data_IF_465452998006
#
_entry.id   IF_465452998006
#
_cell.length_a   1.000
_cell.length_b   1.000
_cell.length_c   1.000
_cell.angle_alpha   90.00
_cell.angle_beta   90.00
_cell.angle_gamma   90.00
#
_symmetry.space_group_name_H-M   'P 1'
#
loop_
_entity.id
_entity.type
_entity.pdbx_description
1 polymer ?
#
# COMPACT_ATOMS: atom_id res chain seq x y z
N UNK A 1 -2.15 -10.70 -11.22
CA UNK A 1 -3.07 -10.58 -11.56
C UNK A 1 -3.53 -9.21 -11.18
N UNK A 2 -3.59 -8.21 -12.37
CA UNK A 2 -3.70 -6.89 -12.38
C UNK A 2 -4.64 -6.38 -11.45
N UNK A 3 -5.17 -7.16 -10.82
CA UNK A 3 -7.24 -7.33 -10.26
C UNK A 3 -7.27 -7.94 -9.60
N UNK A 4 -8.26 -7.91 -8.34
CA UNK A 4 -8.33 -8.80 -7.46
C UNK A 4 -9.83 -9.15 -7.47
N UNK A 5 -10.30 -10.18 -7.78
CA UNK A 5 -11.44 -10.81 -8.08
C UNK A 5 -11.93 -10.80 -6.33
N UNK A 6 -13.17 -10.64 -6.18
CA UNK A 6 -14.03 -11.23 -4.89
C UNK A 6 -14.59 -11.98 -5.35
N UNK A 7 -15.19 -13.01 -4.32
CA UNK A 7 -16.51 -14.37 -4.18
C UNK A 7 -16.76 -14.01 -3.35
N UNK A 8 -18.24 -14.33 -2.87
CA UNK A 8 -19.58 -14.24 -2.10
C UNK A 8 -19.77 -12.74 -1.70
N UNK A 9 -20.33 -11.95 -2.73
CA UNK A 9 -20.49 -10.75 -2.25
C UNK A 9 -22.01 -11.04 -2.26
N UNK A 10 -21.97 -10.03 -0.77
CA UNK A 10 -23.66 -9.66 -0.24
C UNK A 10 -23.74 -7.82 -0.56
N UNK A 11 -24.21 -7.46 -1.44
CA UNK A 11 -24.76 -6.49 -1.72
C UNK A 11 -25.78 -5.09 -0.50
N UNK A 12 -25.87 -5.99 0.63
CA UNK A 12 -26.40 -5.35 1.23
C UNK A 12 -26.87 -5.83 2.91
N UNK A 13 -25.06 -5.78 3.71
CA UNK A 13 -25.45 -7.13 4.63
C UNK A 13 -26.17 -6.02 5.46
N UNK A 14 -26.68 -6.33 6.50
CA UNK A 14 -27.73 -5.59 7.77
C UNK A 14 -26.26 -5.67 8.76
N UNK A 15 -26.71 -4.04 8.18
CA UNK A 15 -25.72 -2.52 9.77
C UNK A 15 -26.70 -1.93 10.10
N UNK A 16 -28.09 -2.76 10.44
CA UNK A 16 -29.47 -1.46 10.75
C UNK A 16 -29.39 -0.57 9.86
N UNK A 17 -29.05 -0.11 8.88
CA UNK A 17 -29.18 1.30 7.74
C UNK A 17 -30.29 1.19 6.95
N UNK A 18 -31.11 0.06 7.16
CA UNK A 18 -32.56 -0.12 6.47
C UNK A 18 -33.68 0.62 7.48
N UNK A 19 -33.61 0.86 9.08
CA UNK A 19 -34.07 1.83 9.52
C UNK A 19 -34.01 3.13 9.16
N UNK A 20 -32.89 3.66 8.48
CA UNK A 20 -32.51 4.57 8.02
C UNK A 20 -33.14 5.51 6.32
N UNK A 21 -33.94 4.60 6.23
CA UNK A 21 -34.44 4.67 4.68
C UNK A 21 -33.62 4.07 3.63
N UNK A 22 -32.25 3.99 3.92
CA UNK A 22 -31.45 3.41 2.60
C UNK A 22 -32.06 1.98 2.23
N UNK A 23 -32.13 1.99 1.11
CA UNK A 23 -32.22 1.00 0.19
C UNK A 23 -31.55 0.30 -0.82
N UNK A 24 -31.69 -0.47 -1.62
CA UNK A 24 -30.69 -1.03 -2.41
C UNK A 24 -31.53 -1.71 -3.77
N UNK A 25 -30.91 -1.39 -5.12
CA UNK A 25 -31.35 -2.61 -6.37
C UNK A 25 -30.44 -2.68 -6.97
N UNK A 26 -30.78 -4.01 -7.94
CA UNK A 26 -29.59 -4.10 -8.94
C UNK A 26 -30.39 -2.70 -9.79
N UNK A 27 -29.76 -2.03 -10.16
CA UNK A 27 -30.35 -1.72 -11.30
C UNK A 27 -29.64 -1.65 -12.79
N UNK A 28 -30.42 -2.03 -13.84
CA UNK A 28 -29.93 -2.39 -15.23
C UNK A 28 -30.24 -1.40 -16.25
N UNK A 29 -29.57 -0.97 -17.28
CA UNK A 29 -29.32 -0.25 -18.36
C UNK A 29 -28.99 -0.85 -19.62
N UNK A 30 -29.41 -1.17 -20.42
CA UNK A 30 -28.96 -1.43 -21.98
C UNK A 30 -28.33 -2.83 -21.56
N UNK A 31 -28.87 -3.69 -21.02
CA UNK A 31 -27.97 -4.92 -20.68
C UNK A 31 -26.81 -4.70 -19.59
N UNK A 32 -26.43 -4.10 -18.72
CA UNK A 32 -25.27 -3.96 -18.08
C UNK A 32 -25.65 -3.30 -16.70
N UNK A 33 -25.53 -3.84 -15.82
CA UNK A 33 -26.06 -4.03 -14.41
C UNK A 33 -24.99 -3.03 -13.20
N UNK A 34 -25.71 -2.59 -12.94
CA UNK A 34 -24.85 -1.79 -11.71
C UNK A 34 -25.69 -1.44 -10.50
N UNK A 35 -24.92 -1.48 -9.36
CA UNK A 35 -25.36 -1.31 -7.62
C UNK A 35 -26.07 0.03 -7.28
N UNK A 36 -27.60 0.23 -7.46
CA UNK A 36 -28.51 1.46 -6.68
C UNK A 36 -28.04 1.31 -5.24
N UNK A 37 -28.10 2.46 -4.40
CA UNK A 37 -28.52 2.75 -3.31
C UNK A 37 -29.16 4.16 -3.28
N UNK A 38 -30.18 3.80 -2.71
CA UNK A 38 -31.40 5.04 -3.06
C UNK A 38 -31.53 5.70 -1.42
N UNK A 39 -31.76 6.34 -0.89
CA UNK A 39 -31.64 7.56 0.12
C UNK A 39 -30.14 7.18 1.15
N UNK A 40 -28.63 7.59 0.24
CA UNK A 40 -27.57 6.45 0.75
C UNK A 40 -27.55 7.58 2.39
N UNK A 41 -27.83 6.98 3.59
CA UNK A 41 -27.12 7.02 4.78
C UNK A 41 -25.93 6.11 4.81
N UNK A 42 -25.65 5.25 5.07
CA UNK A 42 -24.23 4.30 4.97
C UNK A 42 -24.95 2.60 4.26
N UNK A 43 -24.40 2.36 3.45
CA UNK A 43 -24.49 1.11 2.46
C UNK A 43 -23.36 0.24 2.66
N UNK A 44 -22.96 -0.73 1.97
CA UNK A 44 -21.62 -1.68 1.63
C UNK A 44 -21.96 -2.41 0.72
N UNK A 45 -20.47 -3.23 0.41
CA UNK A 45 -20.67 -4.62 0.36
C UNK A 45 -19.41 -5.38 1.26
N UNK A 46 -20.25 -6.61 1.36
CA UNK A 46 -19.39 -7.45 1.78
C UNK A 46 -18.96 -9.25 0.73
N UNK A 47 -17.84 -9.10 1.32
CA UNK A 47 -17.02 -10.23 0.37
C UNK A 47 -15.83 -11.49 1.07
N UNK A 48 -15.74 -12.08 0.72
CA UNK A 48 -14.29 -12.86 1.32
C UNK A 48 -13.26 -12.39 1.75
N UNK A 49 -12.67 -12.27 2.50
CA UNK A 49 -11.25 -12.01 2.88
C UNK A 49 -10.53 -12.27 1.64
N UNK A 50 -9.75 -10.76 0.94
CA UNK A 50 -9.33 -10.57 0.00
C UNK A 50 -7.70 -9.96 0.86
N UNK A 51 -6.60 -10.34 0.09
CA UNK A 51 -5.61 -9.42 0.16
C UNK A 51 -5.21 -8.22 -0.90
N UNK A 52 -4.96 -7.30 -0.89
CA UNK A 52 -5.00 -6.06 -1.33
C UNK A 52 -3.70 -5.56 -1.28
N UNK A 53 -2.45 -5.85 -0.51
CA UNK A 53 -1.19 -5.20 0.01
C UNK A 53 -0.57 -4.56 -1.55
N UNK A 54 -0.81 -5.85 -2.66
CA UNK A 54 -0.14 -5.80 -3.80
C UNK A 54 -0.84 -4.68 -4.94
N UNK A 55 -2.13 -3.77 -4.64
CA UNK A 55 -2.62 -3.36 -5.69
C UNK A 55 -2.40 -1.52 -4.95
N UNK A 56 -2.34 -0.75 -5.79
CA UNK A 56 -2.29 0.79 -6.16
C UNK A 56 -3.45 1.40 -5.81
N UNK A 57 -4.54 1.18 -6.60
CA UNK A 57 -5.50 2.18 -6.44
C UNK A 57 -7.38 1.01 -5.75
N UNK A 58 -7.99 1.71 -5.61
CA UNK A 58 -9.09 1.35 -5.49
C UNK A 58 -9.99 2.19 -6.49
N UNK A 59 -10.62 1.50 -7.27
CA UNK A 59 -11.46 2.06 -8.64
C UNK A 59 -12.84 2.48 -8.47
N UNK A 60 -13.77 2.99 -8.46
CA UNK A 60 -15.10 3.09 -8.73
C UNK A 60 -15.74 4.03 -9.67
N UNK A 61 -16.63 3.62 -10.53
CA UNK A 61 -17.67 4.67 -11.03
C UNK A 61 -18.86 5.18 -10.19
N UNK A 62 -18.89 6.18 -10.34
CA UNK A 62 -20.44 6.72 -9.25
C UNK A 62 -21.30 7.80 -10.42
N UNK A 63 -22.20 7.71 -10.49
CA UNK A 63 -23.25 8.35 -10.87
C UNK A 63 -23.85 9.10 -9.79
N UNK A 64 -24.27 9.83 -9.94
CA UNK A 64 -25.62 10.99 -9.11
C UNK A 64 -26.37 11.75 -9.40
N UNK A 65 -27.41 12.32 -9.35
CA UNK A 65 -28.29 13.32 -9.62
C UNK A 65 -28.56 14.41 -8.30
N UNK A 66 -28.02 13.90 -7.26
CA UNK A 66 -28.42 14.20 -5.96
C UNK A 66 -27.50 14.30 -4.83
N UNK A 67 -26.56 13.46 -5.02
CA UNK A 67 -25.37 13.41 -4.02
C UNK A 67 -24.68 14.38 -4.11
N UNK A 68 -23.59 15.14 -2.84
CA UNK A 68 -22.52 16.11 -3.02
C UNK A 68 -21.26 15.31 -3.24
N UNK A 69 -21.21 14.31 -1.92
CA UNK A 69 -20.05 13.81 -1.89
C UNK A 69 -20.28 12.41 -1.70
N UNK A 70 -19.52 11.73 -1.63
CA UNK A 70 -19.46 10.06 -1.25
C UNK A 70 -18.34 10.03 -0.05
N UNK A 71 -18.58 8.93 0.81
CA UNK A 71 -16.71 8.75 1.63
C UNK A 71 -17.21 6.95 1.37
N UNK A 72 -15.75 6.73 1.16
CA UNK A 72 -15.70 5.18 0.70
C UNK A 72 -14.30 4.58 1.96
N UNK A 73 -15.21 3.86 2.72
CA UNK A 73 -14.22 3.41 3.62
C UNK A 73 -13.82 1.40 3.14
N UNK A 74 -12.42 1.63 3.13
CA UNK A 74 -12.11 -0.15 3.03
C UNK A 74 -12.33 -0.65 4.77
N UNK A 75 -12.25 -1.99 4.92
CA UNK A 75 -13.07 -2.41 6.12
C UNK A 75 -11.78 -3.48 5.71
N UNK A 76 -11.11 -3.85 6.90
CA UNK A 76 -10.32 -5.31 7.27
C UNK A 76 -10.29 -5.44 8.72
N UNK A 77 -10.36 -7.35 8.49
CA UNK A 77 -10.33 -7.82 9.68
C UNK A 77 -8.97 -8.46 9.78
N UNK A 78 -8.73 -8.71 11.09
CA UNK A 78 -7.38 -9.42 11.23
C UNK A 78 -7.67 -10.72 11.19
N UNK A 79 -6.28 -11.57 11.70
CA UNK A 79 -6.76 -13.23 11.57
C UNK A 79 -6.87 -13.34 13.56
N UNK A 80 -7.25 -12.39 14.11
CA UNK A 80 -7.99 -12.24 15.25
C UNK A 80 -9.32 -11.67 15.57
N UNK A 81 -9.69 -11.64 14.76
CA UNK A 81 -11.22 -11.02 14.15
C UNK A 81 -11.35 -9.73 14.12
N UNK A 82 -10.71 -8.90 14.82
CA UNK A 82 -10.44 -7.05 15.22
C UNK A 82 -10.94 -6.66 13.52
N UNK A 83 -11.77 -6.02 13.79
CA UNK A 83 -12.02 -5.19 12.55
C UNK A 83 -11.78 -3.51 12.75
N UNK A 84 -11.03 -2.92 11.86
CA UNK A 84 -10.40 -1.49 11.13
C UNK A 84 -10.90 -1.20 10.23
N UNK A 85 -11.64 0.63 10.24
CA UNK A 85 -12.42 1.00 9.27
C UNK A 85 -11.22 1.94 8.74
N UNK A 86 -11.14 2.75 7.83
CA UNK A 86 -10.74 3.66 7.35
C UNK A 86 -11.44 4.43 6.19
N UNK A 87 -11.91 5.89 6.39
CA UNK A 87 -12.64 6.15 5.10
C UNK A 87 -11.89 7.55 4.13
N UNK A 88 -12.20 7.77 3.16
CA UNK A 88 -11.41 8.58 2.26
C UNK A 88 -13.10 9.42 1.69
N UNK A 89 -12.73 10.73 1.72
CA UNK A 89 -14.19 11.43 0.96
C UNK A 89 -13.81 11.87 -0.18
N UNK A 90 -14.78 11.61 -1.45
CA UNK A 90 -14.79 12.53 -2.70
C UNK A 90 -15.56 12.96 -3.00
N UNK A 91 -16.11 14.55 -3.32
CA UNK A 91 -16.45 14.83 -4.48
C UNK A 91 -17.49 14.76 -5.61
N UNK A 92 -18.42 14.94 -5.64
CA UNK A 92 -19.34 14.03 -6.73
C UNK A 92 -19.74 15.96 -7.29
N UNK A 93 -19.92 15.40 -8.53
CA UNK A 93 -20.66 16.09 -9.54
C UNK A 93 -21.97 15.21 -10.05
N UNK A 94 -22.91 16.57 -10.22
CA UNK A 94 -24.58 15.68 -10.31
C UNK A 94 -24.38 15.69 -11.87
N UNK A 95 -25.06 14.13 -12.25
CA UNK A 95 -26.23 14.06 -13.50
C UNK A 95 -24.79 13.96 -14.47
N UNK A 96 -23.36 13.08 -13.70
CA UNK A 96 -22.51 12.78 -14.88
C UNK A 96 -21.91 11.69 -14.16
N UNK A 97 -21.15 10.57 -14.72
CA UNK A 97 -20.16 9.47 -14.21
C UNK A 97 -19.11 10.19 -13.74
N UNK A 98 -18.59 9.85 -12.08
CA UNK A 98 -17.23 10.31 -11.54
C UNK A 98 -16.80 9.06 -11.31
N UNK A 99 -15.45 9.27 -12.20
CA UNK A 99 -14.57 7.92 -12.37
C UNK A 99 -13.64 8.30 -11.03
N UNK A 100 -13.73 7.70 -9.82
CA UNK A 100 -13.17 7.44 -9.03
C UNK A 100 -11.84 6.98 -8.95
N UNK A 101 -10.74 7.34 -8.47
CA UNK A 101 -9.37 6.36 -7.89
C UNK A 101 -8.52 6.75 -6.84
N UNK A 102 -9.12 5.94 -6.07
CA UNK A 102 -7.94 6.47 -4.41
C UNK A 102 -7.07 5.42 -4.39
N UNK A 103 -5.81 6.07 -4.57
CA UNK A 103 -4.95 5.61 -3.68
C UNK A 103 -4.82 4.80 -2.59
N UNK A 104 -4.41 3.53 -2.62
CA UNK A 104 -4.54 2.74 -1.35
C UNK A 104 -3.34 3.30 -0.31
N UNK A 105 -2.51 4.12 -0.40
CA UNK A 105 -1.44 4.95 0.23
C UNK A 105 -2.81 5.59 1.24
N UNK A 106 -3.91 6.07 0.68
CA UNK A 106 -4.64 7.26 1.31
C UNK A 106 -5.66 6.59 2.44
N UNK A 107 -5.52 4.83 2.42
CA UNK A 107 -5.68 3.81 3.79
C UNK A 107 -4.97 3.92 4.53
N UNK A 108 -3.70 3.43 4.10
CA UNK A 108 -2.45 2.54 4.70
C UNK A 108 -1.99 3.88 5.42
N UNK A 109 -1.78 5.17 5.39
CA UNK A 109 -1.35 6.22 5.98
C UNK A 109 -2.19 6.47 7.30
N UNK A 110 -3.49 6.11 6.95
CA UNK A 110 -4.43 6.43 8.06
C UNK A 110 -4.13 5.34 9.67
N UNK A 111 -2.93 4.20 8.67
CA UNK A 111 -2.97 2.76 9.85
C UNK A 111 -3.95 1.58 9.25
N UNK A 112 -4.67 1.69 8.42
CA UNK A 112 -5.10 0.38 8.04
C UNK A 112 -4.57 -0.35 7.38
N UNK A 113 -4.67 -1.75 7.76
CA UNK A 113 -4.12 -3.16 7.29
C UNK A 113 -4.99 -3.75 6.32
N UNK A 114 -4.18 -4.01 5.01
CA UNK A 114 -5.08 -4.12 4.31
C UNK A 114 -5.09 -5.61 3.41
N UNK A 115 -4.31 -6.31 4.37
CA UNK A 115 -3.54 -7.80 3.86
C UNK A 115 -5.36 -9.02 4.03
N UNK A 116 -6.39 -8.77 4.76
CA UNK A 116 -7.62 -9.17 4.73
C UNK A 116 -8.72 -8.01 4.67
N UNK A 117 -8.78 -7.51 3.67
CA UNK A 117 -10.10 -6.50 3.16
C UNK A 117 -11.15 -7.87 2.83
N UNK A 118 -12.56 -6.79 3.30
CA UNK A 118 -13.74 -7.84 3.58
C UNK A 118 -14.83 -7.31 3.45
N UNK A 119 -14.89 -5.75 3.47
CA UNK A 119 -16.13 -5.18 3.14
C UNK A 119 -15.52 -3.74 2.64
N UNK A 120 -16.57 -3.09 1.37
CA UNK A 120 -16.17 -1.52 1.80
C UNK A 120 -18.09 -0.82 1.81
N UNK A 121 -17.57 0.16 2.57
CA UNK A 121 -18.90 0.51 3.05
C UNK A 121 -18.66 2.25 2.29
N UNK A 122 -20.36 3.06 1.96
CA UNK A 122 -20.16 4.05 1.51
C UNK A 122 -21.69 5.07 2.31
N UNK A 123 -21.00 6.11 2.17
CA UNK A 123 -21.70 6.96 3.21
C UNK A 123 -22.16 7.96 2.42
N UNK A 124 -23.40 8.70 2.30
CA UNK A 124 -23.98 9.69 1.22
C UNK A 124 -23.59 10.96 2.08
N UNK A 125 -23.50 12.31 1.33
CA UNK A 125 -23.61 13.41 1.77
C UNK A 125 -24.93 13.81 0.43
N UNK A 126 -26.12 14.91 0.77
CA UNK A 126 -26.45 14.87 2.30
C UNK A 126 -26.68 13.24 2.99
N UNK A 127 -26.74 13.44 3.83
CA UNK A 127 -27.28 11.98 4.76
C UNK A 127 -28.59 11.33 4.24
N UNK A 128 -28.65 9.89 4.24
CA UNK A 128 -30.39 9.82 3.58
C UNK A 128 -30.63 10.39 2.57
N UNK A 129 -30.39 11.87 2.23
CA UNK A 129 -31.07 12.11 0.75
C UNK A 129 -30.93 11.87 -0.72
N UNK A 130 -29.51 11.67 -0.90
CA UNK A 130 -29.33 11.10 -2.12
C UNK A 130 -29.16 9.48 -2.86
N UNK A 131 -29.38 9.47 -4.13
CA UNK A 131 -29.22 8.28 -4.83
C UNK A 131 -27.83 7.92 -5.38
N UNK A 132 -27.16 7.53 -5.40
CA UNK A 132 -26.30 7.14 -5.94
C UNK A 132 -26.25 5.50 -6.73
N UNK A 133 -25.30 5.45 -8.19
CA UNK A 133 -25.42 4.45 -8.83
C UNK A 133 -23.98 3.80 -8.72
N UNK A 134 -24.08 2.71 -8.88
CA UNK A 134 -22.20 2.32 -8.28
C UNK A 134 -21.93 1.19 -9.52
N UNK A 135 -20.76 1.41 -10.12
CA UNK A 135 -20.41 0.33 -11.04
C UNK A 135 -19.26 0.27 -11.16
N UNK A 136 -18.43 -0.94 -11.72
CA UNK A 136 -16.64 -1.03 -12.02
C UNK A 136 -16.11 -0.69 -10.88
N UNK A 137 -16.06 -1.32 -9.71
CA UNK A 137 -15.80 -1.02 -8.27
C UNK A 137 -14.69 -2.53 -8.09
N UNK A 138 -13.49 -2.03 -8.37
CA UNK A 138 -12.02 -3.22 -8.38
C UNK A 138 -11.19 -2.66 -7.73
N UNK A 139 -10.10 -3.56 -7.21
CA UNK A 139 -8.70 -2.90 -6.87
C UNK A 139 -7.71 -3.47 -7.37
N UNK A 140 -7.01 -2.65 -8.07
CA UNK A 140 -5.19 -2.77 -8.95
C UNK A 140 -4.16 -2.31 -9.13
N UNK A 141 -3.49 -2.82 -9.42
CA UNK A 141 -2.25 -2.41 -9.82
C UNK A 141 -2.26 -1.78 -11.44
N UNK A 142 -1.40 -0.68 -11.63
CA UNK A 142 -1.09 -0.56 -13.31
C UNK A 142 -0.23 -1.70 -13.53
N UNK A 143 -0.62 -2.26 -14.61
CA UNK A 143 0.75 -2.92 -15.08
C UNK A 143 1.58 -2.56 -15.62
N UNK A 144 3.16 -3.58 -14.51
CA UNK A 144 4.15 -2.89 -14.44
C UNK A 144 4.56 -2.64 -15.72
N UNK A 145 5.27 -1.39 -15.95
CA UNK A 145 5.72 -0.51 -16.97
C UNK A 145 7.23 -1.39 -17.05
N UNK A 146 7.72 -1.95 -18.07
CA UNK A 146 9.01 -2.60 -18.35
C UNK A 146 9.85 -1.36 -17.68
N UNK A 147 10.78 -1.94 -16.58
CA UNK A 147 10.81 -1.31 -15.59
C UNK A 147 13.03 -1.80 -15.78
N UNK A 148 13.59 -0.52 -16.16
CA UNK A 148 15.27 -1.00 -16.75
C UNK A 148 15.74 -1.69 -14.81
N UNK A 149 14.99 -1.21 -13.65
CA UNK A 149 15.46 -2.29 -12.45
C UNK A 149 15.36 -3.60 -11.98
N UNK A 150 14.07 -3.66 -13.08
CA UNK A 150 13.85 -5.46 -12.98
C UNK A 150 15.16 -6.11 -12.68
N UNK A 151 15.14 -7.20 -12.09
CA UNK A 151 16.08 -8.03 -11.79
C UNK A 151 16.89 -7.91 -10.10
N UNK A 152 17.88 -8.77 -9.98
CA UNK A 152 18.37 -8.37 -9.17
C UNK A 152 19.89 -7.65 -8.85
N UNK A 153 19.48 -6.80 -7.85
CA UNK A 153 20.88 -5.83 -7.10
C UNK A 153 21.25 -5.98 -5.78
N UNK A 154 22.74 -5.98 -6.00
CA UNK A 154 23.44 -5.74 -4.74
C UNK A 154 24.49 -4.69 -3.84
N UNK A 155 24.34 -4.47 -3.11
CA UNK A 155 25.63 -2.97 -2.81
C UNK A 155 26.80 -3.65 -2.94
N UNK A 156 27.18 -2.75 -4.03
CA UNK A 156 28.56 -2.98 -4.51
C UNK A 156 29.23 -3.33 -3.57
N UNK A 157 30.42 -4.21 -3.07
CA UNK A 157 31.54 -4.39 -2.24
C UNK A 157 32.77 -3.84 -2.29
N UNK A 158 33.33 -2.65 -2.62
CA UNK A 158 34.09 -1.51 -2.51
C UNK A 158 33.70 -0.27 -1.30
N UNK A 159 34.79 0.37 -1.45
CA UNK A 159 34.62 1.05 -0.20
C UNK A 159 34.18 2.57 -0.28
N UNK A 160 33.04 2.84 0.02
CA UNK A 160 32.63 4.32 -0.36
C UNK A 160 31.24 4.02 -1.14
N UNK A 161 30.76 2.60 -1.26
CA UNK A 161 29.49 1.99 -1.93
C UNK A 161 28.36 2.80 -1.13
N UNK A 162 28.43 2.77 0.10
CA UNK A 162 27.56 3.05 1.25
C UNK A 162 28.01 4.90 2.13
N UNK A 163 27.52 5.53 1.73
CA UNK A 163 27.65 7.02 2.09
C UNK A 163 26.20 7.60 2.92
N UNK A 164 26.57 8.48 3.68
CA UNK A 164 26.01 9.47 4.83
C UNK A 164 26.61 10.59 5.19
N UNK A 165 25.51 11.61 4.51
CA UNK A 165 26.31 12.99 4.16
C UNK A 165 24.76 14.03 4.15
N UNK A 166 24.84 15.14 3.83
CA UNK A 166 23.59 16.42 3.71
C UNK A 166 23.30 16.16 2.46
N UNK A 167 24.04 15.53 1.37
CA UNK A 167 23.33 15.25 -0.07
C UNK A 167 23.76 14.50 -0.54
N UNK A 168 23.05 14.14 -1.71
CA UNK A 168 23.21 13.06 -2.56
C UNK A 168 24.54 12.85 -2.78
N UNK A 169 25.15 11.66 -2.79
CA UNK A 169 27.04 11.10 -3.57
C UNK A 169 27.76 11.84 -1.97
N UNK A 170 27.32 12.72 -1.12
CA UNK A 170 28.23 13.23 -0.12
C UNK A 170 28.74 12.12 0.95
N UNK A 171 29.57 11.95 1.46
CA UNK A 171 29.92 11.09 2.88
C UNK A 171 30.27 11.62 3.78
N UNK A 172 30.26 13.46 3.90
CA UNK A 172 30.95 13.70 5.03
C UNK A 172 30.33 13.33 6.38
N UNK A 173 29.44 12.82 7.26
CA UNK A 173 29.04 12.45 8.22
C UNK A 173 29.08 10.57 8.37
N UNK A 174 29.45 9.75 7.30
CA UNK A 174 29.89 8.41 7.09
C UNK A 174 30.19 7.96 5.83
N UNK A 175 30.86 7.09 5.56
CA UNK A 175 31.31 6.06 4.17
C UNK A 175 31.54 4.96 4.69
N UNK A 176 31.29 3.61 3.95
CA UNK A 176 31.69 2.67 3.90
C UNK A 176 33.40 2.24 3.62
N UNK A 177 34.30 2.18 4.65
CA UNK A 177 35.85 1.95 4.44
C UNK A 177 35.80 0.33 3.99
N UNK A 178 37.22 0.14 3.49
CA UNK A 178 37.80 -1.58 3.30
C UNK A 178 37.21 -2.18 4.30
N UNK A 179 37.41 -2.25 5.51
CA UNK A 179 37.43 -2.74 7.02
C UNK A 179 35.96 -3.12 7.14
N UNK A 180 34.87 -2.04 6.70
CA UNK A 180 33.38 -2.09 6.65
C UNK A 180 32.90 -2.92 5.78
N UNK A 181 33.29 -3.07 4.37
CA UNK A 181 33.12 -4.31 3.38
C UNK A 181 33.75 -5.66 4.15
N UNK A 182 34.29 -5.78 4.73
CA UNK A 182 35.01 -6.85 5.49
C UNK A 182 33.80 -7.16 6.51
N UNK A 183 34.20 -6.21 7.39
CA UNK A 183 33.15 -6.54 8.87
C UNK A 183 31.50 -6.87 8.27
N UNK A 184 31.15 -6.02 7.30
CA UNK A 184 29.90 -6.01 7.60
C UNK A 184 29.45 -7.41 5.87
N UNK A 185 30.32 -7.99 5.44
CA UNK A 185 29.91 -9.08 5.10
C UNK A 185 28.83 -9.15 4.46
N UNK A 186 28.27 -9.69 5.14
CA UNK A 186 27.39 -10.40 5.52
C UNK A 186 25.75 -9.45 4.79
N UNK A 187 25.93 -8.19 5.08
CA UNK A 187 25.03 -7.14 4.11
C UNK A 187 25.25 -6.73 2.79
N UNK A 188 26.53 -7.08 2.29
CA UNK A 188 26.80 -6.94 1.51
C UNK A 188 26.97 -8.33 0.38
N UNK A 189 25.98 -8.98 0.47
CA UNK A 189 25.67 -10.39 -0.32
C UNK A 189 23.98 -10.51 0.11
N UNK A 190 23.43 -9.33 0.66
CA UNK A 190 21.97 -9.38 0.68
C UNK A 190 21.50 -8.68 -0.94
N UNK A 191 20.57 -9.13 -1.18
CA UNK A 191 19.77 -9.62 -2.50
C UNK A 191 18.75 -8.32 -2.13
N UNK A 192 18.40 -7.06 -3.34
CA UNK A 192 17.42 -6.37 -3.50
C UNK A 192 16.82 -6.93 -4.63
N UNK A 193 15.79 -7.30 -5.03
CA UNK A 193 15.01 -8.18 -5.96
C UNK A 193 13.71 -7.14 -6.80
N UNK A 194 13.74 -6.95 -7.93
CA UNK A 194 12.52 -6.07 -8.41
C UNK A 194 12.13 -6.72 -9.70
N UNK A 195 10.78 -7.77 -9.03
CA UNK A 195 10.28 -8.19 -10.14
C UNK A 195 9.33 -7.69 -11.59
N UNK A 196 9.39 -8.51 -12.19
CA UNK A 196 8.71 -7.70 -13.50
C UNK A 196 7.04 -7.32 -12.90
N UNK A 197 6.12 -8.43 -12.35
CA UNK A 197 5.11 -7.65 -11.71
C UNK A 197 4.66 -6.85 -10.68
N UNK A 198 5.15 -5.92 -10.48
CA UNK A 198 6.10 -4.58 -9.39
C UNK A 198 6.06 -5.47 -8.10
N UNK A 199 5.95 -6.49 -7.95
CA UNK A 199 6.56 -7.04 -6.94
C UNK A 199 8.04 -6.34 -5.74
N UNK A 200 8.52 -6.64 -4.73
CA UNK A 200 9.66 -6.46 -4.69
C UNK A 200 10.44 -7.81 -3.31
N UNK A 201 11.52 -7.83 -3.16
CA UNK A 201 11.97 -8.70 -2.13
C UNK A 201 13.74 -8.44 -1.57
N UNK A 202 13.38 -8.66 -0.64
CA UNK A 202 14.72 -8.35 0.65
C UNK A 202 14.94 -10.11 0.57
N UNK A 203 16.38 -10.64 0.06
CA UNK A 203 16.62 -11.68 0.22
C UNK A 203 18.54 -11.35 1.15
N UNK A 204 18.30 -12.18 2.43
CA UNK A 204 19.42 -11.59 2.84
C UNK A 204 20.09 -12.75 3.65
N UNK A 205 19.64 -14.20 3.60
CA UNK A 205 19.89 -15.34 3.73
C UNK A 205 19.54 -15.75 5.06
N UNK A 206 20.99 -16.24 5.80
CA UNK A 206 20.71 -17.05 7.56
C UNK A 206 21.05 -15.49 7.88
N UNK A 207 21.97 -14.40 7.80
CA UNK A 207 22.30 -13.08 8.46
C UNK A 207 21.99 -12.09 7.58
N UNK A 208 22.26 -10.93 8.30
CA UNK A 208 22.07 -9.37 7.19
C UNK A 208 23.49 -8.90 8.55
N UNK A 209 23.61 -7.35 8.60
CA UNK A 209 24.06 -6.27 9.40
C UNK A 209 23.16 -6.36 9.97
N UNK A 210 23.16 -6.54 11.81
CA UNK A 210 22.01 -6.19 12.34
C UNK A 210 22.76 -4.52 13.11
N UNK A 211 21.53 -3.38 13.70
CA UNK A 211 22.52 -2.87 14.99
C UNK A 211 21.31 -2.59 16.27
N UNK A 212 21.93 -2.24 17.02
CA UNK A 212 21.02 -2.47 18.57
C UNK A 212 19.62 -1.69 18.25
N UNK A 213 19.61 -0.67 17.59
CA UNK A 213 18.34 0.36 17.78
C UNK A 213 16.96 -0.88 16.58
N UNK A 214 17.65 -2.16 16.21
CA UNK A 214 16.10 -2.58 15.53
C UNK A 214 16.24 -4.09 16.62
N UNK A 215 16.74 -3.83 18.12
CA UNK A 215 16.47 -4.68 19.06
C UNK A 215 17.27 -6.27 19.28
N UNK A 216 18.93 -5.99 18.63
CA UNK A 216 19.77 -6.47 17.90
C UNK A 216 20.83 -6.51 19.75
N UNK A 217 21.38 -7.64 20.05
CA UNK A 217 22.03 -7.61 21.29
C UNK A 217 23.65 -6.61 21.15
N UNK A 218 23.81 -6.73 19.48
CA UNK A 218 25.03 -5.46 19.39
C UNK A 218 24.86 -5.61 18.03
N UNK A 219 25.49 -4.39 17.40
CA UNK A 219 25.59 -4.29 16.18
C UNK A 219 26.55 -5.18 15.52
N UNK A 220 25.88 -5.87 14.52
CA UNK A 220 27.02 -7.02 13.89
C UNK A 220 26.04 -8.17 12.72
N UNK A 221 26.76 -8.82 12.26
CA UNK A 221 25.89 -10.20 11.74
C UNK A 221 25.31 -10.77 12.73
N UNK A 222 23.89 -10.85 12.21
CA UNK A 222 23.09 -11.67 12.90
C UNK A 222 21.69 -11.84 11.77
N UNK A 223 20.86 -12.93 12.51
CA UNK A 223 19.70 -13.33 11.67
C UNK A 223 19.23 -11.98 11.63
N UNK A 224 18.13 -11.63 10.66
CA UNK A 224 17.75 -10.55 10.10
C UNK A 224 16.35 -9.82 11.34
N UNK A 225 16.12 -8.95 11.63
CA UNK A 225 15.15 -8.46 12.75
C UNK A 225 13.88 -7.89 11.92
N UNK A 226 12.50 -8.37 12.41
CA UNK A 226 11.27 -7.74 12.02
C UNK A 226 11.09 -6.12 12.41
N UNK A 227 10.79 -5.63 11.43
CA UNK A 227 10.20 -5.61 9.93
C UNK A 227 11.04 -5.57 9.35
N UNK A 228 12.27 -5.08 9.47
CA UNK A 228 13.33 -5.81 8.48
C UNK A 228 14.11 -6.76 7.91
N UNK A 229 13.36 -7.70 7.98
CA UNK A 229 13.72 -9.36 8.02
C UNK A 229 13.82 -9.66 6.48
N UNK A 230 13.00 -8.69 5.61
CA UNK A 230 12.66 -9.41 4.29
C UNK A 230 11.05 -10.46 4.31
N UNK A 231 10.53 -10.69 5.48
CA UNK A 231 9.57 -11.34 5.41
C UNK A 231 7.91 -10.72 4.73
N UNK A 232 8.28 -9.57 4.98
CA UNK A 232 7.06 -9.08 4.42
C UNK A 232 7.15 -9.04 3.30
N UNK A 233 5.02 -8.66 2.92
CA UNK A 233 5.08 -8.57 1.38
C UNK A 233 5.60 -7.35 1.15
N UNK A 234 6.14 -7.06 -0.13
CA UNK A 234 6.38 -5.80 -0.65
C UNK A 234 6.20 -5.56 -2.26
N UNK A 235 5.95 -3.95 -2.49
CA UNK A 235 5.86 -3.59 -3.98
C UNK A 235 6.65 -2.59 -4.54
N UNK A 236 6.73 -1.98 -5.64
CA UNK A 236 7.71 -0.83 -5.74
C UNK A 236 6.76 -0.38 -7.09
N UNK A 237 7.08 1.02 -7.03
CA UNK A 237 6.11 1.93 -8.21
C UNK A 237 7.87 2.61 -8.81
N UNK A 238 8.48 2.43 -9.96
CA UNK A 238 9.33 3.23 -10.68
C UNK A 238 8.65 3.98 -11.37
N UNK A 239 8.76 5.71 -11.11
CA UNK A 239 8.11 6.70 -11.72
C UNK A 239 9.92 7.21 -12.94
N UNK A 240 9.95 6.90 -14.27
CA UNK A 240 10.26 6.92 -15.13
C UNK A 240 10.96 8.20 -15.64
N UNK A 241 9.73 9.11 -15.13
CA UNK A 241 9.74 10.96 -15.82
C UNK A 241 10.32 11.40 -14.90
N UNK A 242 10.23 11.12 -13.48
CA UNK A 242 11.38 11.84 -12.16
C UNK A 242 12.19 10.96 -12.31
N UNK A 243 13.04 9.74 -12.73
CA UNK A 243 13.43 8.86 -12.39
C UNK A 243 13.46 7.87 -10.68
N UNK A 244 12.31 7.88 -9.99
CA UNK A 244 11.85 7.79 -8.46
C UNK A 244 11.64 6.42 -8.26
N UNK A 245 12.06 5.68 -7.92
CA UNK A 245 11.51 4.35 -7.17
C UNK A 245 10.80 4.72 -5.48
N UNK A 246 9.76 4.09 -5.56
CA UNK A 246 9.14 3.85 -3.94
C UNK A 246 9.06 2.70 -3.94
N UNK A 247 9.74 1.94 -2.72
CA UNK A 247 9.08 0.71 -2.38
C UNK A 247 8.01 1.09 -1.43
N UNK A 248 6.98 0.64 -1.34
CA UNK A 248 5.36 0.09 -0.46
C UNK A 248 5.69 -0.80 0.37
N UNK A 249 5.35 -0.89 1.66
CA UNK A 249 5.24 -2.12 2.46
C UNK A 249 6.22 -1.97 3.91
N UNK A 250 5.91 -1.97 5.31
CA UNK A 250 6.25 -1.98 6.62
C UNK A 250 7.87 -2.84 6.12
N UNK A 251 9.04 -2.16 6.68
CA UNK A 251 10.17 -2.82 6.46
C UNK A 251 10.80 -3.06 5.63
N UNK A 252 10.32 -2.59 4.20
CA UNK A 252 11.33 -2.65 3.04
C UNK A 252 11.75 -1.48 2.76
N UNK A 253 13.63 -1.78 2.41
CA UNK A 253 14.67 -0.60 2.09
C UNK A 253 15.33 -1.04 0.99
N UNK A 254 16.02 -0.25 1.00
CA UNK A 254 17.58 -0.61 -0.17
C UNK A 254 18.63 -0.04 0.61
N UNK A 255 19.58 -0.53 0.58
CA UNK A 255 20.66 -0.38 1.61
C UNK A 255 20.57 -0.54 2.74
N UNK A 256 20.64 0.73 3.44
CA UNK A 256 21.04 1.42 4.90
C UNK A 256 19.39 1.14 5.36
N UNK A 257 18.93 -0.09 6.50
CA UNK A 257 17.03 0.16 6.79
C UNK A 257 16.78 0.95 7.76
N UNK A 258 17.99 1.80 8.27
CA UNK A 258 17.71 3.05 9.38
C UNK A 258 17.69 4.22 8.74
N UNK A 259 17.88 4.39 7.18
CA UNK A 259 17.84 5.61 6.46
C UNK A 259 16.15 5.60 5.88
N UNK A 260 15.58 6.53 6.21
CA UNK A 260 14.34 7.05 5.60
C UNK A 260 14.44 8.63 5.36
N UNK A 261 13.31 8.83 4.58
CA UNK A 261 13.31 9.99 3.47
C UNK A 261 12.89 10.89 4.67
N UNK A 262 12.34 10.68 6.36
CA UNK A 262 12.58 12.05 7.16
C UNK A 262 13.43 11.49 8.05
N UNK A 263 14.78 11.06 7.72
CA UNK A 263 15.70 10.84 8.88
C UNK A 263 16.16 9.83 9.04
N UNK A 264 16.93 9.66 10.26
CA UNK A 264 16.84 7.85 10.74
C UNK A 264 16.09 7.45 11.41
N UNK A 265 16.08 6.13 11.46
CA UNK A 265 15.26 5.44 12.46
C UNK A 265 15.94 5.31 13.37
N UNK A 266 15.34 5.08 14.84
CA UNK A 266 16.00 5.34 16.55
C UNK A 266 15.17 3.46 17.45
N UNK A 267 13.82 3.55 16.45
CA UNK A 267 13.58 2.02 16.92
C UNK A 267 12.69 1.64 15.77
N UNK A 268 12.37 0.46 16.15
CA UNK A 268 11.24 -0.26 14.73
C UNK A 268 9.93 0.35 15.27
N UNK A 269 9.78 0.76 15.74
CA UNK A 269 7.98 2.00 15.98
C UNK A 269 7.87 2.99 15.33
N UNK A 270 8.58 3.69 14.74
CA UNK A 270 8.39 4.38 13.73
C UNK A 270 8.51 4.06 11.95
N UNK A 271 8.85 2.64 11.80
CA UNK A 271 9.15 2.06 10.58
C UNK A 271 8.36 2.69 9.27
N UNK A 272 8.68 3.50 8.60
CA UNK A 272 7.52 3.76 7.24
C UNK A 272 6.63 2.73 6.73
N UNK A 273 5.54 3.15 6.21
CA UNK A 273 5.27 1.79 4.92
C UNK A 273 5.98 2.54 3.67
N UNK A 274 6.48 3.13 3.23
CA UNK A 274 6.57 4.10 2.06
C UNK A 274 8.33 4.63 2.25
N UNK A 275 9.52 4.00 1.10
CA UNK A 275 10.36 4.88 1.05
C UNK A 275 10.57 4.79 -0.64
N UNK A 276 10.66 6.10 -0.51
CA UNK A 276 11.62 6.59 -2.04
C UNK A 276 12.88 6.76 -2.12
N UNK A 277 13.27 6.08 -3.43
CA UNK A 277 14.65 6.92 -3.76
C UNK A 277 14.97 7.30 -5.34
N UNK A 278 16.15 8.31 -5.08
CA UNK A 278 15.70 8.43 -6.60
C UNK A 278 17.45 7.33 -7.44
N UNK A 279 16.70 7.43 -8.27
CA UNK A 279 17.54 6.39 -9.58
C UNK A 279 18.47 7.25 -10.43
N UNK A 280 19.86 6.72 -10.79
CA UNK A 280 20.95 7.37 -11.69
C UNK A 280 20.76 6.20 -12.51
#
# INVERSE_FOLDING_TARGET
>A
SAYTNVTNADYFPDWGQAGQGSSWAMFELNGDQMLQYSKLSYQGNQFDHVNVSTMQYLHLDVWTADAEKIEISVINQDSAGNVTEKPVTVDLTADEWNQIEIPISDYTDQGLAIDRVFQLKYVGTPWAGGTVFIDNVYFYKNPSQPTPLAGKWQVKKVAGALKVGPAKGNGDWWQSSADDVTARACFFDDDFIFNSDGSFQISMGDQTWVEAWQGASADGCAAPVAPHDGAGTYSFVHDQSTNTVTLIGKGSFIGIPKATNNGELSSNDNVPVTRSYDVE
#
